data_IF_752471427467
#
_entry.id   IF_752471427467
#
_cell.length_a   1.000
_cell.length_b   1.000
_cell.length_c   1.000
_cell.angle_alpha   90.00
_cell.angle_beta   90.00
_cell.angle_gamma   90.00
#
_symmetry.space_group_name_H-M   'P 1'
#
loop_
_entity.id
_entity.type
_entity.pdbx_description
1 polymer ?
#
# COMPACT_ATOMS: atom_id res chain seq x y z
N UNK A 1 8.65 9.78 9.66
CA UNK A 1 8.17 10.92 8.07
C UNK A 1 8.04 12.56 8.70
N UNK A 2 8.01 13.18 8.08
CA UNK A 2 7.59 14.74 8.52
C UNK A 2 6.08 14.49 8.59
N UNK A 3 5.21 15.50 9.33
CA UNK A 3 3.75 15.29 9.96
C UNK A 3 3.15 15.74 8.17
N UNK A 4 3.81 16.81 7.05
CA UNK A 4 3.18 16.50 5.68
C UNK A 4 3.27 15.36 4.82
N UNK A 5 4.16 14.54 5.00
CA UNK A 5 3.94 12.92 4.64
C UNK A 5 3.06 12.21 5.40
N UNK A 6 2.36 12.49 6.39
CA UNK A 6 1.14 11.45 6.73
C UNK A 6 0.31 11.22 6.10
N UNK A 7 -0.09 11.86 4.80
CA UNK A 7 -1.51 11.41 4.26
C UNK A 7 -0.94 10.60 2.97
N UNK A 8 -0.07 10.66 2.46
CA UNK A 8 0.49 10.18 1.56
C UNK A 8 -0.23 8.70 1.28
N UNK A 9 0.06 7.66 2.16
CA UNK A 9 -0.67 6.84 1.61
C UNK A 9 -2.43 6.72 1.47
N UNK A 10 -3.25 7.38 1.75
CA UNK A 10 -4.19 7.93 1.32
C UNK A 10 -4.28 8.62 0.40
N UNK A 11 -3.98 9.82 0.07
CA UNK A 11 -3.98 10.27 -1.54
C UNK A 11 -3.52 9.86 -2.36
N UNK A 12 -2.40 8.69 -2.33
CA UNK A 12 -2.46 7.64 -3.26
C UNK A 12 -3.55 6.70 -3.70
N UNK A 13 -4.37 6.16 -2.61
CA UNK A 13 -5.19 5.40 -2.72
C UNK A 13 -6.64 5.97 -3.38
N UNK A 14 -7.04 7.00 -2.98
CA UNK A 14 -8.13 8.00 -3.24
C UNK A 14 -7.63 8.32 -4.97
N UNK A 15 -6.23 8.38 -4.88
CA UNK A 15 -6.42 9.08 -6.40
C UNK A 15 -6.42 8.02 -7.14
N UNK A 16 -6.18 7.01 -6.86
CA UNK A 16 -6.80 5.44 -7.51
C UNK A 16 -8.14 5.51 -8.04
N UNK A 17 -8.98 5.33 -6.82
CA UNK A 17 -10.16 5.67 -6.85
C UNK A 17 -10.51 6.24 -7.95
N UNK A 18 -10.46 7.88 -7.96
CA UNK A 18 -10.94 8.83 -8.94
C UNK A 18 -10.14 8.56 -10.48
N UNK A 19 -9.16 8.14 -10.79
CA UNK A 19 -8.55 7.27 -12.28
C UNK A 19 -9.62 6.47 -12.08
N UNK A 20 -9.87 5.33 -12.13
CA UNK A 20 -10.66 4.47 -12.52
C UNK A 20 -12.26 4.75 -12.67
N UNK A 21 -12.69 5.25 -12.25
CA UNK A 21 -13.95 6.44 -12.10
C UNK A 21 -14.04 7.52 -13.30
N UNK A 22 -13.05 7.58 -13.71
CA UNK A 22 -12.66 9.04 -14.85
C UNK A 22 -12.02 8.63 -15.49
N UNK A 23 -10.98 7.53 -16.24
CA UNK A 23 -10.08 7.41 -16.84
C UNK A 23 -10.31 5.79 -16.80
N UNK A 24 -11.68 5.52 -18.43
CA UNK A 24 -11.58 4.02 -18.30
C UNK A 24 -10.54 3.48 -19.34
N UNK A 25 -10.23 2.28 -18.82
CA UNK A 25 -9.64 1.18 -19.56
C UNK A 25 -7.83 1.68 -19.39
N UNK A 26 -7.68 2.66 -18.04
CA UNK A 26 -6.03 2.95 -17.70
C UNK A 26 -5.88 1.78 -16.57
N UNK A 27 -4.67 1.34 -16.59
CA UNK A 27 -4.03 0.24 -15.36
C UNK A 27 -3.47 1.12 -14.53
N UNK A 28 -3.24 1.00 -13.19
CA UNK A 28 -2.42 2.00 -11.93
C UNK A 28 -1.32 0.76 -11.35
N UNK A 29 -0.34 1.08 -11.07
CA UNK A 29 0.86 0.60 -10.40
C UNK A 29 1.95 1.33 -9.46
N UNK A 30 2.68 1.18 -8.44
CA UNK A 30 3.15 1.65 -7.39
C UNK A 30 4.29 0.56 -6.90
N UNK A 31 5.40 1.94 -6.21
CA UNK A 31 6.48 1.21 -5.99
C UNK A 31 5.82 0.63 -4.63
N UNK A 32 5.54 -0.51 -4.00
CA UNK A 32 4.96 -0.39 -2.77
C UNK A 32 5.84 -0.82 -1.72
N UNK A 33 7.29 -0.83 -1.49
CA UNK A 33 8.34 -0.97 -0.77
C UNK A 33 8.61 0.36 -0.29
N UNK A 34 8.28 1.57 -0.78
CA UNK A 34 8.09 2.83 -0.63
C UNK A 34 7.33 3.43 0.99
N UNK A 35 6.37 2.56 0.79
CA UNK A 35 5.60 3.28 2.11
C UNK A 35 5.90 3.32 3.25
N UNK A 36 7.13 2.20 3.46
CA UNK A 36 7.64 1.60 4.49
C UNK A 36 8.75 1.84 4.89
N UNK A 37 9.61 3.10 3.70
CA UNK A 37 11.03 3.43 4.10
C UNK A 37 11.14 3.60 5.46
N UNK A 38 10.65 4.52 6.66
CA UNK A 38 10.97 4.96 7.66
C UNK A 38 11.37 3.67 8.58
N UNK A 39 10.66 2.41 8.18
CA UNK A 39 11.03 1.34 9.12
C UNK A 39 11.83 0.74 8.40
N UNK A 40 13.03 0.74 7.84
CA UNK A 40 13.75 -0.15 7.45
C UNK A 40 14.45 -0.96 8.56
N UNK A 41 14.74 -1.84 8.52
CA UNK A 41 15.76 -2.87 9.73
C UNK A 41 13.94 -3.76 10.30
N UNK A 42 13.37 -3.41 10.28
CA UNK A 42 11.91 -3.98 11.10
C UNK A 42 10.82 -4.57 9.68
N UNK A 43 11.53 -5.93 9.45
CA UNK A 43 10.62 -6.37 8.58
C UNK A 43 9.50 -6.44 8.85
N UNK A 44 8.73 -7.30 9.97
CA UNK A 44 7.58 -7.83 10.49
C UNK A 44 7.01 -6.51 10.16
N UNK A 45 7.25 -5.11 10.80
CA UNK A 45 6.27 -3.90 10.49
C UNK A 45 6.18 -3.91 9.11
N UNK A 46 7.59 -3.74 8.02
CA UNK A 46 7.43 -3.56 6.57
C UNK A 46 6.51 -4.13 6.18
N UNK A 47 6.18 -5.52 6.22
CA UNK A 47 5.54 -6.09 5.61
C UNK A 47 4.18 -6.08 5.65
N UNK A 48 3.94 -5.83 7.35
CA UNK A 48 2.04 -5.55 7.64
C UNK A 48 1.97 -4.30 6.91
N UNK A 49 2.80 -2.96 6.90
CA UNK A 49 2.54 -1.88 6.07
C UNK A 49 1.91 -2.05 4.78
N UNK A 50 2.98 -2.93 4.05
CA UNK A 50 2.79 -3.42 2.98
C UNK A 50 1.45 -3.90 2.25
N UNK A 51 1.12 -4.85 2.85
CA UNK A 51 0.25 -5.82 3.39
C UNK A 51 -1.58 -5.20 3.69
N UNK A 52 -0.60 -3.97 4.04
CA UNK A 52 -2.75 -3.61 4.97
C UNK A 52 -3.03 -2.27 3.31
N UNK A 53 -1.29 -1.36 3.02
CA UNK A 53 -1.41 -0.44 1.75
C UNK A 53 -2.40 -1.24 0.48
N UNK A 54 -1.82 -2.80 0.18
CA UNK A 54 -2.24 -3.29 -1.11
C UNK A 54 -3.45 -3.61 -0.83
N UNK A 55 -3.87 -4.27 0.24
CA UNK A 55 -5.64 -4.67 0.91
C UNK A 55 -6.53 -3.11 0.16
N UNK A 56 -6.05 -1.71 0.88
CA UNK A 56 -6.56 -0.82 0.96
C UNK A 56 -6.70 -0.21 -0.82
N UNK A 57 -5.71 -0.38 -1.51
CA UNK A 57 -5.22 -0.03 -2.39
C UNK A 57 -5.70 -0.68 -3.72
N UNK A 58 -5.65 -1.88 -3.72
CA UNK A 58 -6.22 -3.01 -4.53
C UNK A 58 -8.09 -2.72 -4.86
N UNK A 59 -8.15 -2.64 -3.51
CA UNK A 59 -10.41 -2.19 -3.38
C UNK A 59 -10.10 -0.86 -3.90
N UNK A 60 -9.21 0.10 -3.94
CA UNK A 60 -9.24 1.35 -4.80
C UNK A 60 -9.20 1.21 -6.17
N UNK A 61 -8.52 0.30 -6.34
CA UNK A 61 -8.61 0.01 -7.96
C UNK A 61 -7.11 0.02 -8.63
N UNK A 62 -5.98 -0.64 -7.21
CA UNK A 62 -4.71 -0.57 -8.11
C UNK A 62 -4.93 -1.95 -8.47
N UNK A 63 -4.01 -2.10 -9.97
CA UNK A 63 -4.09 -3.44 -10.56
C UNK A 63 -2.42 -3.51 -10.48
N UNK A 64 -1.64 -2.96 -10.48
CA UNK A 64 -0.28 -3.84 -10.48
C UNK A 64 0.67 -3.23 -9.34
N UNK A 65 1.50 -3.94 -8.99
CA UNK A 65 2.51 -3.32 -8.04
C UNK A 65 4.03 -3.69 -8.22
N UNK A 66 4.90 -3.43 -8.01
CA UNK A 66 6.35 -3.06 -8.16
C UNK A 66 6.58 -3.43 -6.02
N UNK A 67 6.50 -4.95 -6.20
CA UNK A 67 6.42 -5.97 -4.69
C UNK A 67 7.87 -6.49 -4.46
N UNK A 68 8.31 -7.00 -3.18
CA UNK A 68 9.04 -8.18 -2.88
C UNK A 68 8.32 -9.28 -3.23
N UNK A 69 8.20 -9.85 -3.89
CA UNK A 69 6.97 -11.40 -3.89
C UNK A 69 7.16 -11.66 -2.89
N UNK A 70 8.90 -12.60 -2.32
CA UNK A 70 9.34 -13.31 -1.19
C UNK A 70 8.68 -12.76 0.19
N UNK A 71 8.38 -11.21 -0.03
CA UNK A 71 7.98 -10.47 2.17
C UNK A 71 6.75 -10.34 1.24
N UNK A 72 5.56 -11.17 0.54
CA UNK A 72 4.43 -10.06 1.09
C UNK A 72 3.49 -11.33 1.68
N UNK A 73 3.27 -10.82 2.55
CA UNK A 73 1.54 -11.55 3.83
C UNK A 73 0.63 -11.70 3.55
N UNK A 74 0.22 -12.84 4.04
CA UNK A 74 -2.05 -12.37 3.52
C UNK A 74 -2.45 -11.34 4.68
N UNK A 75 -3.22 -10.65 4.38
CA UNK A 75 -4.16 -9.52 5.19
C UNK A 75 -4.25 -10.08 6.31
N UNK A 76 -5.01 -11.13 6.41
CA UNK A 76 -5.76 -11.59 7.76
C UNK A 76 -5.00 -13.06 8.38
N UNK A 77 -3.67 -12.61 7.91
CA UNK A 77 -2.25 -13.41 8.71
C UNK A 77 -1.12 -12.73 9.79
N UNK A 78 -1.56 -11.27 9.13
CA UNK A 78 -0.87 -9.96 10.18
C UNK A 78 -1.60 -10.16 11.77
N UNK A 79 -0.57 -9.81 12.83
CA UNK A 79 -0.90 -9.60 14.04
C UNK A 79 -2.41 -8.14 14.06
N UNK A 80 -3.26 -8.44 14.87
CA UNK A 80 -4.28 -7.07 14.77
C UNK A 80 -3.83 -6.14 15.15
N UNK A 81 -3.00 -6.24 16.19
CA UNK A 81 -2.07 -4.75 16.74
C UNK A 81 -1.03 -4.01 15.46
N UNK A 82 -0.70 -4.77 14.67
CA UNK A 82 0.03 -4.21 13.48
C UNK A 82 -0.90 -4.28 12.35
N UNK A 83 -2.25 -4.75 12.64
CA UNK A 83 -3.24 -4.48 11.33
C UNK A 83 -3.98 -2.67 11.28
N UNK A 84 -4.89 -2.76 12.71
CA UNK A 84 -5.73 -1.93 12.86
C UNK A 84 -5.43 -0.85 13.74
#
# INVERSE_FOLDING_TARGET
GIEEHATYGIDFIEACAWIKDNLPGVHISGGISNVSFSFRGNNPVREAIHAVFLFHAIKAGLDMGIVNAGALVPYDSIDPELRD
#
